data_IF_510185595655
#
_entry.id   IF_510185595655
#
_cell.length_a   1.000
_cell.length_b   1.000
_cell.length_c   1.000
_cell.angle_alpha   90.00
_cell.angle_beta   90.00
_cell.angle_gamma   90.00
#
_symmetry.space_group_name_H-M   'P 1'
#
loop_
_entity.id
_entity.type
_entity.pdbx_description
1 polymer ?
#
# COMPACT_ATOMS: atom_id res chain seq x y z
N UNK A 1 6.63 10.21 -19.78
CA UNK A 1 7.21 9.41 -20.17
C UNK A 1 7.01 7.61 -20.28
N UNK A 2 7.49 7.21 -21.07
CA UNK A 2 6.80 5.83 -21.38
C UNK A 2 7.89 4.73 -21.88
N UNK A 3 7.19 3.18 -21.61
CA UNK A 3 7.90 2.43 -22.86
C UNK A 3 7.60 2.55 -24.16
N UNK A 4 8.43 2.20 -25.21
CA UNK A 4 8.34 2.28 -26.03
C UNK A 4 7.47 1.19 -27.00
N UNK A 5 6.82 0.67 -26.73
CA UNK A 5 6.00 -0.58 -26.75
C UNK A 5 4.74 -0.59 -27.52
N UNK A 6 4.43 -1.02 -28.27
CA UNK A 6 3.08 -0.11 -28.49
C UNK A 6 1.85 -0.31 -28.07
N UNK A 7 1.63 -1.13 -27.09
CA UNK A 7 0.60 -1.26 -26.09
C UNK A 7 0.43 0.06 -25.26
N UNK A 8 1.63 0.22 -24.72
CA UNK A 8 1.58 1.57 -24.03
C UNK A 8 1.62 3.08 -24.22
N UNK A 9 2.48 2.70 -25.69
CA UNK A 9 2.58 4.18 -26.54
C UNK A 9 0.83 4.70 -26.74
N UNK A 10 -0.49 3.51 -26.81
CA UNK A 10 -1.89 3.52 -27.21
C UNK A 10 -2.11 3.68 -25.98
N UNK A 11 -2.21 3.69 -25.14
CA UNK A 11 -2.80 3.82 -23.63
C UNK A 11 -2.44 5.39 -23.71
N UNK A 12 -0.93 5.98 -23.73
CA UNK A 12 -0.80 7.33 -23.43
C UNK A 12 -1.59 8.06 -24.60
N UNK A 13 -1.60 7.68 -25.65
CA UNK A 13 -2.41 8.78 -26.96
C UNK A 13 -4.20 8.35 -26.59
N UNK A 14 -4.56 7.64 -25.96
CA UNK A 14 -5.72 7.28 -24.92
C UNK A 14 -6.06 8.05 -24.40
N UNK A 15 -5.40 8.40 -23.55
CA UNK A 15 -4.78 9.56 -22.64
C UNK A 15 -4.73 10.98 -22.80
N UNK A 16 -4.45 11.03 -23.69
CA UNK A 16 -3.95 12.63 -24.80
C UNK A 16 -2.96 12.63 -24.19
N UNK A 17 -1.69 11.64 -24.23
CA UNK A 17 -0.73 12.46 -23.67
C UNK A 17 0.67 11.80 -24.69
N UNK A 18 1.49 12.55 -24.81
CA UNK A 18 2.81 12.69 -25.54
C UNK A 18 3.91 12.49 -25.04
N UNK A 19 4.04 11.01 -24.53
CA UNK A 19 5.54 11.02 -23.62
C UNK A 19 6.46 10.50 -24.38
N UNK A 20 7.22 10.86 -24.04
CA UNK A 20 8.22 10.42 -24.27
C UNK A 20 9.34 8.84 -24.27
N UNK A 21 9.13 8.18 -25.64
CA UNK A 21 9.35 6.85 -25.53
C UNK A 21 10.78 6.28 -24.90
N UNK A 22 11.18 5.10 -24.11
CA UNK A 22 12.27 5.17 -23.77
C UNK A 22 12.08 2.73 -23.55
N UNK A 23 12.91 2.13 -23.92
CA UNK A 23 13.23 0.74 -24.27
C UNK A 23 13.38 0.90 -22.57
N UNK A 24 14.01 1.61 -21.66
CA UNK A 24 14.47 0.83 -20.58
C UNK A 24 12.87 0.83 -19.49
N UNK A 25 11.97 1.10 -20.04
CA UNK A 25 10.59 0.74 -19.63
C UNK A 25 9.85 -0.41 -20.04
N UNK A 26 10.65 -1.13 -21.38
CA UNK A 26 9.76 -2.61 -21.97
C UNK A 26 9.48 -3.41 -20.57
N UNK A 27 8.38 -4.12 -20.52
CA UNK A 27 8.09 -5.15 -19.98
C UNK A 27 9.58 -5.98 -20.56
N UNK A 28 9.63 -6.97 -18.72
CA UNK A 28 10.74 -8.50 -19.21
C UNK A 28 10.45 -9.06 -20.35
N UNK A 29 11.96 -9.09 -20.87
CA UNK A 29 12.21 -10.27 -22.58
C UNK A 29 11.95 -11.30 -21.87
N UNK A 30 10.99 -11.92 -22.60
CA UNK A 30 10.45 -13.45 -22.05
C UNK A 30 11.35 -14.32 -23.13
N UNK A 31 12.21 -13.68 -24.11
CA UNK A 31 12.43 -14.63 -25.31
C UNK A 31 11.41 -15.40 -25.53
N UNK A 32 12.01 -16.50 -26.03
CA UNK A 32 11.74 -17.84 -26.50
C UNK A 32 9.80 -17.99 -25.93
N UNK A 33 9.90 -17.72 -24.63
CA UNK A 33 8.67 -17.65 -23.76
C UNK A 33 7.58 -16.53 -24.44
N UNK A 34 8.00 -15.90 -25.54
CA UNK A 34 7.02 -15.22 -26.07
C UNK A 34 5.79 -15.53 -27.24
N UNK A 35 4.51 -15.05 -26.68
CA UNK A 35 3.44 -15.74 -27.36
C UNK A 35 2.93 -16.94 -26.64
N UNK A 36 3.72 -17.36 -25.72
CA UNK A 36 3.01 -18.48 -24.72
C UNK A 36 2.30 -18.68 -24.13
N UNK A 37 1.48 -19.58 -23.91
CA UNK A 37 0.18 -19.90 -22.88
C UNK A 37 1.24 -20.39 -21.33
N UNK A 38 0.73 -20.14 -20.14
CA UNK A 38 1.37 -21.08 -19.29
C UNK A 38 1.68 -22.23 -19.19
N UNK A 39 0.79 -23.28 -19.88
CA UNK A 39 0.64 -24.28 -19.94
C UNK A 39 1.69 -24.81 -21.48
N UNK A 40 1.67 -24.08 -22.56
CA UNK A 40 2.82 -24.44 -23.37
C UNK A 40 4.12 -23.68 -22.94
N UNK A 41 4.42 -22.82 -21.76
CA UNK A 41 5.79 -22.93 -21.29
C UNK A 41 6.14 -23.89 -20.80
N UNK A 42 5.24 -24.68 -19.70
CA UNK A 42 5.75 -25.49 -19.04
C UNK A 42 5.82 -27.16 -20.02
N UNK A 43 5.29 -27.26 -21.02
CA UNK A 43 5.52 -28.06 -21.38
C UNK A 43 6.75 -28.18 -22.50
N UNK A 44 7.14 -26.94 -23.02
CA UNK A 44 8.14 -26.33 -24.08
C UNK A 44 9.66 -26.20 -23.23
N UNK A 45 9.57 -25.90 -21.98
CA UNK A 45 10.22 -25.58 -20.92
C UNK A 45 10.07 -26.07 -19.57
N UNK A 46 9.86 -27.32 -19.18
CA UNK A 46 9.93 -27.97 -18.34
C UNK A 46 10.86 -27.62 -17.11
N UNK A 47 12.19 -27.64 -17.59
CA UNK A 47 13.75 -27.33 -16.62
C UNK A 47 13.53 -25.72 -16.30
N UNK A 48 13.17 -25.51 -16.79
CA UNK A 48 12.84 -23.41 -16.62
C UNK A 48 11.97 -23.19 -15.63
N UNK A 49 11.11 -23.84 -15.42
CA UNK A 49 9.99 -24.23 -14.79
C UNK A 49 10.00 -24.72 -13.36
N UNK A 50 10.70 -25.56 -13.56
CA UNK A 50 11.29 -26.65 -12.27
C UNK A 50 12.17 -25.92 -11.80
N UNK A 51 13.25 -25.18 -11.90
CA UNK A 51 13.99 -24.18 -11.64
C UNK A 51 13.68 -22.67 -10.86
N UNK A 52 12.82 -22.66 -11.63
CA UNK A 52 11.55 -21.26 -10.75
C UNK A 52 11.20 -21.38 -9.96
N UNK A 53 10.39 -22.32 -9.82
CA UNK A 53 9.57 -23.28 -8.52
C UNK A 53 10.46 -23.81 -7.42
N UNK A 54 12.35 -23.83 -7.88
CA UNK A 54 13.00 -24.19 -6.40
C UNK A 54 13.37 -22.95 -6.36
N UNK A 55 13.32 -21.67 -6.79
CA UNK A 55 13.63 -20.34 -6.56
C UNK A 55 14.87 -19.94 -6.86
N UNK A 56 15.15 -20.28 -8.17
CA UNK A 56 16.63 -20.16 -8.83
C UNK A 56 16.16 -18.80 -10.19
N UNK A 57 17.13 -18.39 -10.07
CA UNK A 57 17.35 -17.34 -11.06
C UNK A 57 17.68 -17.52 -12.44
N UNK A 58 16.54 -17.55 -13.02
CA UNK A 58 16.30 -17.99 -14.33
C UNK A 58 16.07 -17.18 -15.11
N UNK A 59 17.15 -17.15 -16.64
CA UNK A 59 16.47 -16.12 -17.90
C UNK A 59 15.83 -16.69 -18.52
N UNK A 60 14.13 -16.16 -18.99
CA UNK A 60 13.25 -16.75 -19.13
C UNK A 60 13.07 -16.61 -20.41
N UNK A 61 12.90 -18.27 -21.03
CA UNK A 61 13.00 -18.30 -22.57
C UNK A 61 14.47 -18.00 -23.08
N UNK A 62 15.71 -17.56 -22.55
CA UNK A 62 16.64 -17.22 -22.84
C UNK A 62 16.78 -15.66 -23.07
N UNK A 63 15.73 -15.02 -22.37
CA UNK A 63 15.81 -13.48 -22.66
C UNK A 63 16.36 -12.95 -21.30
N UNK A 64 15.49 -11.86 -20.27
CA UNK A 64 15.83 -11.27 -19.15
C UNK A 64 15.44 -12.13 -17.89
N UNK A 65 16.32 -12.33 -16.68
CA UNK A 65 15.87 -13.27 -15.57
C UNK A 65 15.18 -12.03 -15.16
N UNK A 66 14.79 -11.92 -13.37
CA UNK A 66 13.73 -11.08 -12.75
C UNK A 66 15.03 -9.98 -11.80
N UNK A 67 16.05 -10.70 -11.60
CA UNK A 67 17.22 -9.63 -11.41
C UNK A 67 17.55 -8.87 -12.76
N UNK A 68 18.07 -9.40 -13.94
CA UNK A 68 17.98 -8.53 -14.97
C UNK A 68 17.52 -7.08 -15.06
N UNK A 69 15.46 -7.68 -15.06
CA UNK A 69 14.43 -6.56 -14.67
C UNK A 69 15.47 -5.99 -13.92
N UNK A 70 15.05 -6.11 -12.88
CA UNK A 70 15.32 -5.00 -11.25
C UNK A 70 16.04 -4.41 -11.38
N UNK A 71 17.76 -4.76 -11.73
CA UNK A 71 18.90 -3.69 -12.55
C UNK A 71 18.97 -3.02 -13.26
N UNK A 72 18.42 -2.95 -14.22
CA UNK A 72 17.84 -2.45 -15.48
C UNK A 72 16.45 -0.80 -15.11
N UNK A 73 15.60 -1.39 -14.00
CA UNK A 73 14.67 -0.53 -13.90
C UNK A 73 15.46 0.52 -12.59
N UNK A 74 16.62 0.06 -12.12
CA UNK A 74 17.00 0.28 -10.65
C UNK A 74 17.90 1.42 -11.43
N UNK A 75 19.02 1.24 -12.13
CA UNK A 75 19.64 2.39 -13.05
C UNK A 75 18.89 3.20 -14.12
N UNK A 76 17.44 2.80 -14.62
CA UNK A 76 16.43 3.69 -15.26
C UNK A 76 16.46 4.87 -13.75
N UNK A 77 15.70 4.62 -13.13
CA UNK A 77 14.98 4.98 -11.72
C UNK A 77 16.23 6.24 -10.99
N UNK A 78 17.63 5.32 -10.51
CA UNK A 78 18.63 6.51 -10.60
C UNK A 78 18.94 7.44 -11.85
N UNK A 79 19.16 7.23 -13.20
CA UNK A 79 19.15 8.36 -13.97
C UNK A 79 17.65 9.38 -13.72
N UNK A 80 16.87 8.77 -13.71
CA UNK A 80 15.83 9.65 -13.82
C UNK A 80 15.46 10.53 -12.65
N UNK A 81 15.95 10.43 -11.57
CA UNK A 81 15.93 11.14 -10.01
C UNK A 81 17.17 11.93 -10.14
N UNK A 82 18.08 11.92 -11.16
CA UNK A 82 19.56 13.19 -11.35
C UNK A 82 19.04 14.02 -12.34
N UNK A 83 17.98 13.38 -13.32
CA UNK A 83 17.54 14.66 -14.72
C UNK A 83 16.49 15.83 -13.91
N UNK A 84 15.38 14.84 -12.92
CA UNK A 84 14.01 15.40 -12.92
C UNK A 84 14.65 16.36 -11.24
N UNK A 85 13.87 17.76 -11.45
CA UNK A 85 13.95 18.65 -10.21
C UNK A 85 13.77 17.97 -9.63
N UNK A 86 13.80 18.24 -8.20
CA UNK A 86 13.32 18.09 -6.93
C UNK A 86 11.79 18.60 -7.01
N UNK A 87 10.87 17.79 -6.20
CA UNK A 87 9.40 18.12 -6.01
C UNK A 87 8.46 18.20 -7.11
N UNK A 88 9.31 17.35 -8.43
CA UNK A 88 8.43 17.50 -9.72
C UNK A 88 7.81 15.90 -9.38
N UNK A 89 6.34 15.85 -9.88
CA UNK A 89 5.95 14.56 -10.53
C UNK A 89 5.97 14.08 -12.23
N UNK A 90 6.58 12.79 -12.16
CA UNK A 90 6.68 12.29 -13.20
C UNK A 90 5.42 11.23 -13.56
N UNK A 91 5.27 11.38 -14.90
CA UNK A 91 4.00 10.16 -15.55
C UNK A 91 4.86 8.86 -16.00
N UNK A 92 5.08 7.46 -15.66
CA UNK A 92 5.67 6.68 -16.30
C UNK A 92 4.41 5.73 -16.65
N UNK A 93 3.98 5.69 -18.14
CA UNK A 93 4.03 4.29 -18.73
C UNK A 93 4.06 3.01 -19.08
N UNK A 94 3.61 2.17 -18.16
CA UNK A 94 4.72 1.43 -18.52
C UNK A 94 4.03 -0.58 -17.67
N UNK A 95 4.89 -1.42 -17.73
CA UNK A 95 3.88 -2.68 -17.57
C UNK A 95 4.44 -3.19 -15.86
N UNK A 96 3.70 -4.58 -15.92
CA UNK A 96 3.39 -4.72 -14.38
C UNK A 96 4.83 -5.14 -14.13
N UNK A 97 5.32 -5.88 -14.62
CA UNK A 97 6.75 -6.98 -14.09
C UNK A 97 7.76 -5.02 -13.82
N UNK A 98 7.30 -4.12 -14.68
CA UNK A 98 8.54 -2.81 -14.47
C UNK A 98 8.13 -2.04 -13.54
N UNK A 99 6.87 -2.35 -12.80
CA UNK A 99 6.19 -1.70 -11.75
C UNK A 99 6.79 -2.48 -10.55
N UNK A 100 6.47 -3.23 -10.33
CA UNK A 100 7.07 -4.53 -9.52
C UNK A 100 8.58 -4.39 -9.11
N UNK A 101 9.28 -4.44 -10.19
CA UNK A 101 11.17 -4.36 -10.47
C UNK A 101 11.19 -2.57 -9.65
N UNK A 102 9.96 -2.07 -10.35
CA UNK A 102 10.69 -0.85 -9.73
C UNK A 102 10.65 -0.07 -7.82
N UNK A 103 9.45 -1.11 -7.17
CA UNK A 103 9.28 -1.45 -6.06
C UNK A 103 10.69 -1.74 -5.33
N UNK A 104 10.72 -2.87 -5.69
CA UNK A 104 11.73 -3.48 -5.46
C UNK A 104 13.24 -2.68 -5.73
N UNK A 105 13.84 -2.06 -6.54
CA UNK A 105 14.66 -1.49 -6.67
C UNK A 105 14.36 -0.21 -5.30
N UNK A 106 13.60 0.62 -5.27
CA UNK A 106 13.28 1.20 -4.16
C UNK A 106 13.53 0.80 -2.93
N UNK A 107 13.37 -0.22 -2.74
CA UNK A 107 13.32 -0.42 -1.40
C UNK A 107 14.95 -1.20 -1.11
N UNK A 108 15.35 -1.66 -2.31
CA UNK A 108 17.23 -2.20 -1.82
C UNK A 108 17.52 -0.70 -2.13
N UNK A 109 16.96 0.52 -2.77
CA UNK A 109 17.96 2.11 -2.84
C UNK A 109 17.78 2.26 -1.37
N UNK A 110 17.33 2.39 -0.11
CA UNK A 110 17.08 2.42 0.87
C UNK A 110 17.58 1.69 2.13
N UNK A 111 18.43 0.40 1.56
CA UNK A 111 19.20 -0.42 2.11
C UNK A 111 17.91 -1.19 3.14
N UNK A 112 17.50 -1.95 2.30
CA UNK A 112 16.02 -2.63 2.98
C UNK A 112 15.34 -3.67 1.46
N UNK A 113 16.01 -4.28 0.97
CA UNK A 113 15.83 -5.00 -0.27
C UNK A 113 14.81 -6.22 -0.03
N UNK A 114 13.78 -6.27 -0.44
CA UNK A 114 12.62 -7.14 0.02
C UNK A 114 13.23 -8.33 -0.11
N UNK A 115 12.70 -9.58 0.23
CA UNK A 115 12.86 -11.06 -0.13
C UNK A 115 11.80 -11.35 -0.97
N UNK A 116 12.48 -12.39 -1.93
CA UNK A 116 11.45 -13.12 -3.13
C UNK A 116 9.81 -13.41 -2.51
N UNK A 117 9.68 -13.76 -1.30
CA UNK A 117 8.54 -14.04 -0.51
C UNK A 117 7.41 -12.95 -0.25
N UNK A 118 8.30 -11.41 0.36
CA UNK A 118 8.01 -10.39 0.48
C UNK A 118 7.26 -9.45 -0.89
N UNK A 119 8.23 -10.04 -2.42
CA UNK A 119 7.86 -9.38 -3.87
C UNK A 119 6.50 -10.31 -4.13
N UNK A 120 6.57 -11.80 -3.74
CA UNK A 120 5.18 -12.38 -4.22
C UNK A 120 3.89 -11.96 -3.24
N UNK A 121 3.76 -11.39 -2.19
CA UNK A 121 3.10 -10.55 -1.51
C UNK A 121 2.78 -9.23 -1.97
N UNK A 122 3.40 -9.15 -3.02
CA UNK A 122 2.89 -7.89 -3.68
C UNK A 122 1.91 -8.72 -4.97
N UNK A 123 0.34 -8.29 -4.77
CA UNK A 123 -0.48 -8.98 -5.90
C UNK A 123 -0.37 -8.41 -6.85
N UNK A 124 -0.75 -9.76 -7.96
CA UNK A 124 -0.94 -9.06 -9.53
C UNK A 124 -1.29 -7.65 -9.26
N UNK A 125 -0.76 -7.18 -9.98
CA UNK A 125 -1.15 -5.82 -10.79
C UNK A 125 -2.44 -5.79 -11.81
N UNK A 126 -3.58 -5.05 -11.39
CA UNK A 126 -4.49 -4.71 -12.54
C UNK A 126 -3.81 -4.14 -14.15
N UNK A 127 -4.60 -4.17 -15.10
CA UNK A 127 -4.29 -3.32 -16.23
C UNK A 127 -4.92 -1.96 -15.73
N UNK A 128 -4.23 -1.47 -16.54
CA UNK A 128 -4.05 0.65 -16.48
C UNK A 128 -3.79 0.89 -14.51
N UNK A 129 -3.84 0.26 -13.82
CA UNK A 129 -2.72 0.04 -12.35
C UNK A 129 -2.15 1.83 -12.13
N UNK A 130 -2.24 2.96 -11.18
CA UNK A 130 -1.47 3.54 -11.16
C UNK A 130 -1.21 2.94 -9.66
N UNK A 131 0.07 3.01 -9.09
CA UNK A 131 1.05 2.91 -8.21
C UNK A 131 1.62 4.11 -8.14
N UNK A 132 1.77 5.06 -6.98
CA UNK A 132 2.64 6.62 -6.56
C UNK A 132 3.80 6.25 -5.79
N UNK A 133 4.58 6.32 -6.29
CA UNK A 133 5.88 6.24 -5.12
C UNK A 133 6.71 7.80 -4.76
N UNK A 134 7.20 8.30 -3.84
CA UNK A 134 8.01 8.85 -3.42
C UNK A 134 9.04 8.85 -3.93
N UNK A 135 10.26 9.10 -4.61
CA UNK A 135 11.64 8.61 -4.86
C UNK A 135 12.82 9.90 -4.99
N UNK A 136 13.57 9.65 -4.47
CA UNK A 136 14.77 10.24 -4.49
C UNK A 136 16.50 9.81 -3.91
N UNK A 137 17.10 10.91 -4.24
CA UNK A 137 18.64 10.39 -3.17
C UNK A 137 18.28 9.46 -1.93
N UNK A 138 18.95 8.38 -1.40
CA UNK A 138 18.33 7.82 -0.48
C UNK A 138 16.86 7.81 0.07
N UNK A 139 15.68 8.13 -0.44
CA UNK A 139 14.56 8.25 -0.30
C UNK A 139 13.75 7.63 -1.14
N UNK A 140 12.67 6.50 -0.62
CA UNK A 140 12.10 5.54 -1.03
C UNK A 140 10.65 5.62 -0.20
N UNK A 141 9.39 5.75 -0.97
CA UNK A 141 8.35 5.52 -0.27
C UNK A 141 7.25 5.44 -1.09
N UNK A 142 6.50 4.04 -1.06
CA UNK A 142 5.12 3.54 -1.85
C UNK A 142 3.74 4.20 -0.98
N UNK A 143 3.83 5.13 -1.87
CA UNK A 143 2.71 5.70 -1.34
C UNK A 143 1.03 4.90 -1.50
N UNK A 144 0.80 4.55 -2.65
CA UNK A 144 -0.51 3.41 -3.22
C UNK A 144 0.24 2.60 -4.11
N UNK A 145 0.06 1.76 -3.98
CA UNK A 145 0.34 0.60 -5.08
C UNK A 145 -1.34 -0.26 -5.47
N UNK A 146 -1.08 -0.08 -7.11
CA UNK A 146 -2.08 -1.30 -8.04
C UNK A 146 -3.66 -0.09 -7.67
N UNK A 147 -3.47 0.85 -7.70
CA UNK A 147 -4.65 1.52 -7.99
C UNK A 147 -5.12 1.51 -8.77
N UNK A 148 -6.95 1.04 -8.79
CA UNK A 148 -7.76 0.35 -10.78
C UNK A 148 -8.68 1.28 -10.18
N UNK A 149 -8.45 2.45 -9.00
CA UNK A 149 -10.18 2.90 -8.69
C UNK A 149 -11.09 3.75 -9.69
N UNK A 150 -10.03 4.49 -10.59
CA UNK A 150 -10.34 5.29 -11.58
C UNK A 150 -11.10 4.36 -12.83
N UNK A 151 -11.20 3.51 -12.65
CA UNK A 151 -11.78 1.90 -13.83
C UNK A 151 -13.12 1.54 -13.03
N UNK A 152 -14.10 1.52 -14.04
CA UNK A 152 -15.18 1.50 -13.69
C UNK A 152 -15.81 -0.52 -13.56
N UNK A 153 -15.93 -1.34 -12.07
CA UNK A 153 -16.64 -2.51 -12.53
C UNK A 153 -15.71 -3.09 -10.78
N UNK A 154 -16.19 -4.23 -10.61
CA UNK A 154 -15.40 -5.22 -9.32
C UNK A 154 -13.81 -5.41 -9.75
N UNK A 155 -13.33 -4.42 -9.03
CA UNK A 155 -11.80 -4.56 -9.43
C UNK A 155 -10.89 -5.41 -8.42
N UNK A 156 -12.28 -6.12 -7.15
CA UNK A 156 -11.63 -7.04 -6.46
C UNK A 156 -12.04 -8.26 -7.10
N UNK A 157 -10.99 -8.82 -7.65
CA UNK A 157 -11.09 -10.35 -8.64
C UNK A 157 -11.42 -11.09 -7.39
N UNK A 158 -12.51 -11.38 -6.73
CA UNK A 158 -12.82 -12.54 -5.43
C UNK A 158 -12.79 -12.09 -4.42
N UNK A 159 -12.73 -13.06 -3.41
CA UNK A 159 -12.62 -13.02 -2.09
C UNK A 159 -12.20 -12.24 -1.62
N UNK A 160 -12.07 -10.89 -1.10
CA UNK A 160 -11.34 -10.05 -1.08
C UNK A 160 -11.54 -9.37 0.53
N UNK A 161 -10.47 -9.20 1.72
CA UNK A 161 -10.68 -8.67 2.70
C UNK A 161 -9.98 -6.68 2.49
N UNK A 162 -11.35 -6.11 2.92
CA UNK A 162 -10.91 -4.45 2.42
C UNK A 162 -10.73 -3.87 3.81
N UNK A 163 -9.50 -3.16 3.99
CA UNK A 163 -9.45 -2.61 5.34
C UNK A 163 -9.05 -1.40 5.07
N UNK A 164 -10.32 -0.42 5.65
CA UNK A 164 -11.29 0.72 5.53
C UNK A 164 -10.06 1.39 6.86
N UNK A 165 -9.26 2.43 6.48
CA UNK A 165 -9.50 3.44 7.27
C UNK A 165 -10.40 4.09 7.73
N UNK A 166 -10.45 4.63 8.60
CA UNK A 166 -11.87 5.86 9.08
C UNK A 166 -11.94 7.23 8.36
N UNK A 167 -12.75 7.38 8.12
CA UNK A 167 -12.68 9.33 7.63
C UNK A 167 -12.51 9.88 8.40
N UNK A 168 -12.13 11.27 8.29
CA UNK A 168 -11.00 12.53 8.68
C UNK A 168 -11.62 12.32 10.17
N UNK A 169 -10.89 12.69 11.45
CA UNK A 169 -11.53 13.24 12.67
C UNK A 169 -10.88 14.15 13.29
N UNK A 170 -11.91 14.63 13.87
CA UNK A 170 -11.27 15.88 14.98
C UNK A 170 -9.64 16.10 15.52
N UNK A 171 -9.14 14.79 15.81
CA UNK A 171 -7.90 14.50 16.00
C UNK A 171 -6.78 14.91 14.63
N UNK A 172 -7.03 14.10 13.76
CA UNK A 172 -6.07 14.71 12.47
C UNK A 172 -6.71 16.05 12.14
N UNK A 173 -7.64 16.70 12.30
CA UNK A 173 -7.51 18.35 12.00
C UNK A 173 -6.43 19.10 12.72
N UNK A 174 -6.67 18.38 13.78
CA UNK A 174 -5.28 19.08 14.94
C UNK A 174 -4.21 18.42 15.14
N UNK A 175 -3.98 17.35 13.95
CA UNK A 175 -2.31 16.86 13.92
C UNK A 175 -2.12 16.11 15.20
N UNK A 176 -3.24 15.76 15.96
CA UNK A 176 -2.82 14.93 17.17
C UNK A 176 -3.21 13.47 17.18
N UNK A 177 -2.16 12.54 17.85
CA UNK A 177 -1.99 11.32 17.63
C UNK A 177 -3.25 10.25 18.86
N UNK A 178 -3.99 10.14 18.41
CA UNK A 178 -5.40 9.38 18.94
C UNK A 178 -4.66 8.02 18.40
N UNK A 179 -4.71 7.13 19.57
CA UNK A 179 -4.42 5.77 19.65
C UNK A 179 -5.69 4.93 20.05
N UNK A 180 -6.02 4.41 21.65
CA UNK A 180 -7.18 4.59 22.39
C UNK A 180 -7.90 5.36 22.63
N UNK A 181 -7.68 6.81 22.47
CA UNK A 181 -8.46 7.91 22.35
C UNK A 181 -9.65 8.14 21.50
N UNK A 182 -10.66 8.02 22.10
CA UNK A 182 -12.06 8.11 21.38
C UNK A 182 -12.49 9.42 21.00
N UNK A 183 -12.99 9.87 19.65
CA UNK A 183 -12.97 11.12 19.17
C UNK A 183 -14.07 10.84 18.00
N UNK A 184 -14.73 11.89 17.30
CA UNK A 184 -15.62 11.76 16.18
C UNK A 184 -14.88 11.77 15.17
N UNK A 185 -15.52 11.78 14.02
CA UNK A 185 -15.39 12.37 12.85
C UNK A 185 -15.42 13.59 12.61
N UNK A 186 -14.66 14.39 11.73
CA UNK A 186 -15.19 15.82 11.67
C UNK A 186 -16.32 15.74 10.12
N UNK A 187 -16.30 16.98 10.57
CA UNK A 187 -17.54 16.97 8.51
C UNK A 187 -16.98 16.24 7.76
N UNK A 188 -16.03 16.96 7.40
CA UNK A 188 -15.11 16.60 6.25
C UNK A 188 -15.04 14.33 6.00
N UNK A 189 -15.13 14.14 7.26
CA UNK A 189 -14.61 12.91 7.42
C UNK A 189 -16.03 11.85 7.42
N UNK A 190 -17.07 12.45 7.53
CA UNK A 190 -18.89 11.65 7.31
C UNK A 190 -18.91 11.99 6.12
N UNK A 191 -18.51 13.19 4.96
CA UNK A 191 -18.26 13.21 3.86
C UNK A 191 -17.69 11.92 3.12
N UNK A 192 -16.44 11.86 3.35
CA UNK A 192 -15.60 10.51 3.04
C UNK A 192 -16.41 9.13 3.22
N UNK A 193 -16.89 8.98 4.69
CA UNK A 193 -17.32 7.71 4.81
C UNK A 193 -18.37 7.28 4.10
N UNK A 194 -19.56 8.75 3.65
CA UNK A 194 -20.65 8.01 3.02
C UNK A 194 -20.05 7.95 1.04
N UNK A 195 -19.44 9.19 0.42
CA UNK A 195 -18.91 8.93 -0.51
C UNK A 195 -17.78 7.27 -1.07
N UNK A 196 -16.96 6.73 0.34
CA UNK A 196 -16.99 5.31 -0.19
C UNK A 196 -17.72 4.36 -0.24
N UNK A 197 -18.36 4.28 0.97
CA UNK A 197 -20.39 3.51 0.93
C UNK A 197 -21.03 3.64 -0.46
N UNK A 198 -20.83 4.66 -1.03
CA UNK A 198 -21.57 4.95 -2.18
C UNK A 198 -21.00 4.30 -3.67
N UNK A 199 -19.48 4.27 -3.57
CA UNK A 199 -18.99 4.12 -4.79
C UNK A 199 -18.35 2.42 -4.52
N UNK A 200 -18.37 1.95 -3.29
CA UNK A 200 -17.84 0.71 -3.38
C UNK A 200 -18.38 -0.14 -3.67
N UNK A 201 -17.78 -1.19 -3.97
CA UNK A 201 -18.35 -2.81 -4.58
C UNK A 201 -19.70 -3.57 -3.08
N UNK A 202 -19.99 -4.02 -4.05
CA UNK A 202 -21.00 -5.13 -2.90
C UNK A 202 -20.30 -5.28 -1.95
N UNK A 203 -20.31 -5.61 -0.67
CA UNK A 203 -19.32 -6.66 0.29
C UNK A 203 -20.90 -7.16 0.99
N UNK A 204 -20.42 -8.58 1.18
CA UNK A 204 -21.26 -9.04 2.10
C UNK A 204 -21.61 -9.14 3.66
N UNK A 205 -20.47 -8.59 4.25
CA UNK A 205 -20.06 -7.97 5.79
C UNK A 205 -19.44 -6.71 5.74
N UNK A 206 -19.61 -5.97 7.22
CA UNK A 206 -18.95 -4.92 7.84
C UNK A 206 -18.67 -5.32 9.51
N UNK A 207 -17.31 -5.23 9.28
CA UNK A 207 -16.73 -5.03 10.20
C UNK A 207 -16.23 -3.83 11.01
N UNK A 208 -16.01 -3.43 12.23
CA UNK A 208 -15.52 -1.87 12.83
C UNK A 208 -14.84 -2.28 14.04
N UNK A 209 -13.74 -1.28 14.24
CA UNK A 209 -13.13 -1.04 15.80
C UNK A 209 -14.31 -0.72 16.35
N UNK A 210 -14.61 -0.92 18.14
CA UNK A 210 -15.19 -0.02 18.38
C UNK A 210 -15.30 1.38 18.62
N UNK A 211 -14.27 2.07 18.22
CA UNK A 211 -14.16 3.24 18.29
C UNK A 211 -14.70 4.53 17.58
N UNK A 212 -14.61 5.59 17.75
CA UNK A 212 -16.50 6.56 17.27
C UNK A 212 -16.04 6.75 15.70
N UNK A 213 -15.03 7.00 15.80
CA UNK A 213 -14.24 7.44 14.55
C UNK A 213 -14.58 6.14 13.49
N UNK A 214 -14.28 5.09 13.80
CA UNK A 214 -14.38 3.64 12.99
C UNK A 214 -15.86 3.74 12.92
N UNK A 215 -16.48 3.31 14.15
CA UNK A 215 -17.83 2.92 13.68
C UNK A 215 -18.65 3.54 12.88
N UNK A 216 -18.50 5.44 13.29
CA UNK A 216 -19.23 5.82 12.33
C UNK A 216 -19.12 5.73 10.80
N UNK A 217 -17.92 5.62 10.78
CA UNK A 217 -17.23 5.21 9.24
C UNK A 217 -17.89 3.67 8.77
N UNK A 218 -17.89 3.30 9.64
CA UNK A 218 -18.55 1.53 8.85
C UNK A 218 -19.86 1.98 8.68
N UNK A 219 -20.87 2.69 9.78
CA UNK A 219 -21.68 2.55 9.54
C UNK A 219 -22.53 3.53 8.41
N UNK A 220 -22.13 4.74 7.69
CA UNK A 220 -22.03 5.32 6.79
C UNK A 220 -21.58 4.72 5.74
N UNK A 221 -20.30 3.75 5.70
CA UNK A 221 -19.85 2.81 4.72
C UNK A 221 -21.29 1.39 4.52
N UNK A 222 -21.62 1.02 5.08
CA UNK A 222 -22.37 -0.08 5.23
C UNK A 222 -24.46 0.41 4.86
N UNK A 223 -24.60 1.52 5.21
CA UNK A 223 -25.93 1.60 4.75
C UNK A 223 -26.41 1.65 3.25
N UNK A 224 -25.04 1.77 2.23
CA UNK A 224 -25.78 1.67 0.61
C UNK A 224 -26.21 0.42 0.62
N UNK A 225 -24.83 -0.85 1.33
CA UNK A 225 -25.10 -2.24 1.13
C UNK A 225 -26.46 -2.65 2.15
N UNK A 226 -27.47 -2.00 2.44
CA UNK A 226 -27.55 -2.18 3.54
C UNK A 226 -27.32 -3.42 4.56
N UNK A 227 -26.23 -3.30 5.17
CA UNK A 227 -26.05 -4.31 6.35
C UNK A 227 -25.61 -3.50 7.46
N UNK A 228 -25.83 -4.43 8.52
CA UNK A 228 -25.15 -3.95 9.97
C UNK A 228 -24.16 -4.27 10.17
N UNK A 229 -23.27 -3.09 11.27
CA UNK A 229 -21.74 -3.09 11.51
C UNK A 229 -21.78 -4.41 12.39
N UNK A 230 -20.60 -4.82 12.47
CA UNK A 230 -20.46 -6.00 13.90
C UNK A 230 -18.92 -5.44 14.52
N UNK A 231 -19.07 -5.38 15.92
CA UNK A 231 -17.60 -4.53 16.15
C UNK A 231 -16.99 -5.56 16.93
N UNK A 232 -15.66 -5.57 16.77
CA UNK A 232 -14.50 -6.25 16.54
C UNK A 232 -13.34 -5.27 17.36
N UNK A 233 -12.87 -5.82 18.76
CA UNK A 233 -12.08 -5.03 19.52
C UNK A 233 -10.64 -5.15 19.26
N UNK A 234 -10.19 -6.35 18.67
CA UNK A 234 -9.32 -6.29 18.00
C UNK A 234 -8.34 -5.34 16.08
N UNK A 235 -9.54 -4.98 15.97
CA UNK A 235 -9.43 -3.61 14.95
C UNK A 235 -8.94 -2.34 15.37
N UNK A 236 -8.86 -2.16 17.09
CA UNK A 236 -8.64 -0.85 17.73
C UNK A 236 -7.15 -0.64 16.70
N UNK A 237 -6.95 1.26 17.41
CA UNK A 237 -5.68 1.21 16.75
C UNK A 237 -4.56 1.06 17.64
N UNK A 238 -3.42 1.28 17.53
CA UNK A 238 -2.19 1.37 17.67
C UNK A 238 -2.08 1.92 19.36
N UNK A 239 -1.67 1.25 20.36
CA UNK A 239 -2.16 2.37 21.69
C UNK A 239 -1.09 2.85 22.02
N UNK A 240 -0.73 4.16 21.66
CA UNK A 240 -0.34 5.61 22.16
C UNK A 240 0.56 5.33 23.69
N UNK A 241 0.70 5.30 24.17
CA UNK A 241 0.06 5.18 26.00
C UNK A 241 0.26 6.39 26.03
N UNK A 242 1.70 6.92 26.96
CA UNK A 242 1.86 8.49 27.28
C UNK A 242 2.12 9.46 26.02
N UNK A 243 1.95 8.90 24.78
CA UNK A 243 2.22 9.69 23.67
C UNK A 243 0.40 10.62 23.32
N UNK A 244 -0.66 9.89 23.40
CA UNK A 244 -1.95 10.13 23.16
C UNK A 244 -2.00 11.31 23.43
N UNK A 245 -3.37 11.65 22.56
CA UNK A 245 -3.41 13.44 22.28
C UNK A 245 -2.14 14.12 22.22
N UNK A 246 -1.01 13.94 21.87
CA UNK A 246 0.28 14.89 21.78
C UNK A 246 0.16 14.44 19.95
N UNK A 247 0.86 16.04 19.53
CA UNK A 247 1.08 16.01 18.51
C UNK A 247 2.10 15.75 18.52
N UNK A 248 2.54 15.55 17.02
CA UNK A 248 4.46 15.36 16.66
C UNK A 248 5.40 16.00 18.03
N UNK A 249 5.09 17.55 17.32
CA UNK A 249 6.57 18.61 17.87
C UNK A 249 6.16 18.51 19.43
N UNK A 250 5.27 17.87 20.14
CA UNK A 250 4.83 17.54 21.74
C UNK A 250 5.89 16.67 21.88
N UNK A 251 5.53 15.28 21.35
CA UNK A 251 6.49 14.11 21.47
C UNK A 251 7.49 14.26 21.42
N UNK A 252 8.11 14.46 20.36
CA UNK A 252 9.89 14.59 20.12
C UNK A 252 10.28 15.97 21.21
N UNK A 253 9.64 17.09 21.61
CA UNK A 253 10.03 18.04 22.54
C UNK A 253 10.00 17.66 24.19
N UNK A 254 8.82 16.92 24.31
CA UNK A 254 8.36 16.02 25.80
C UNK A 254 9.40 14.17 26.10
N UNK A 255 9.67 13.49 24.82
CA UNK A 255 9.89 12.11 25.08
C UNK A 255 11.27 12.24 24.19
N UNK A 256 12.30 13.36 24.29
CA UNK A 256 13.01 13.09 23.23
C UNK A 256 14.02 11.85 23.21
N UNK A 257 14.56 10.82 24.21
CA UNK A 257 14.86 9.93 24.06
C UNK A 257 14.18 8.83 23.58
N UNK A 258 12.66 9.11 23.38
CA UNK A 258 11.53 7.56 23.10
C UNK A 258 11.75 8.13 22.23
N UNK A 259 11.68 9.38 21.54
CA UNK A 259 11.69 9.99 20.25
C UNK A 259 12.98 9.57 19.23
N UNK A 260 13.80 10.02 19.53
CA UNK A 260 14.94 9.35 18.97
C UNK A 260 15.53 7.60 19.08
N UNK A 261 15.31 6.91 19.58
CA UNK A 261 15.09 5.72 20.22
C UNK A 261 14.17 5.22 18.53
N UNK A 262 12.83 5.25 18.96
CA UNK A 262 12.04 4.88 18.09
C UNK A 262 12.00 5.25 16.50
N UNK A 263 12.35 6.23 15.80
CA UNK A 263 12.05 7.23 14.75
C UNK A 263 13.23 7.88 13.85
N UNK A 264 14.71 7.70 14.90
CA UNK A 264 15.73 7.60 14.06
C UNK A 264 16.78 6.52 14.39
N UNK A 265 16.68 5.80 15.64
CA UNK A 265 17.31 4.29 15.56
C UNK A 265 16.91 3.24 15.14
N UNK A 266 14.89 3.86 15.06
CA UNK A 266 14.68 2.55 14.11
C UNK A 266 14.33 1.64 14.73
N UNK A 267 14.30 1.78 16.30
CA UNK A 267 13.65 0.62 17.56
C UNK A 267 12.27 0.45 17.47
N UNK A 268 11.39 -0.83 17.58
CA UNK A 268 10.09 -1.56 17.73
C UNK A 268 9.67 -1.32 18.66
N UNK A 269 9.77 -0.12 20.00
CA UNK A 269 9.51 0.37 21.34
C UNK A 269 8.22 0.37 21.43
N UNK A 270 7.45 -0.30 22.22
CA UNK A 270 6.28 0.11 22.99
C UNK A 270 5.67 2.22 23.03
N UNK A 271 4.84 2.42 21.94
CA UNK A 271 4.80 3.83 22.11
C UNK A 271 4.38 4.44 23.26
N UNK A 272 5.12 5.55 23.42
CA UNK A 272 4.95 6.55 25.01
C UNK A 272 4.81 5.23 26.15
N UNK A 273 6.34 4.57 25.93
CA UNK A 273 6.79 3.68 26.76
C UNK A 273 5.75 2.30 27.31
N UNK A 274 4.35 2.49 27.29
CA UNK A 274 3.52 1.31 27.67
C UNK A 274 2.87 0.97 27.02
N UNK A 275 2.72 1.64 25.82
CA UNK A 275 1.65 1.19 24.52
C UNK A 275 1.88 0.05 24.03
N UNK A 276 1.70 0.24 22.25
CA UNK A 276 1.33 -1.41 21.53
C UNK A 276 2.59 -1.23 20.98
N UNK A 277 3.65 -2.08 20.40
CA UNK A 277 4.53 -2.14 19.25
C UNK A 277 4.09 -1.88 18.04
N UNK A 278 4.95 -1.55 17.06
CA UNK A 278 4.50 -1.89 16.12
C UNK A 278 3.93 -3.04 15.35
N UNK A 279 5.04 -3.62 15.69
CA UNK A 279 4.90 -5.61 15.32
C UNK A 279 4.23 -6.31 16.28
N UNK A 280 3.72 -5.38 17.65
CA UNK A 280 2.16 -6.33 17.89
C UNK A 280 1.10 -6.06 17.20
N UNK A 281 0.65 -4.96 16.95
CA UNK A 281 -0.43 -4.01 16.23
C UNK A 281 -0.28 -4.66 14.93
N UNK A 282 0.47 -4.78 13.71
CA UNK A 282 0.46 -6.00 13.22
C UNK A 282 -0.02 -7.56 12.86
N UNK A 283 1.00 -7.93 14.26
CA UNK A 283 0.48 -9.09 14.14
C UNK A 283 -1.09 -9.55 14.70
N UNK A 284 -1.69 -8.39 15.63
CA UNK A 284 -3.05 -8.20 15.52
C UNK A 284 -3.89 -8.46 15.10
N UNK A 285 -3.55 -7.05 13.73
CA UNK A 285 -4.96 -7.34 12.33
C UNK A 285 -4.32 -8.43 11.67
N UNK A 286 -3.29 -8.88 11.62
CA UNK A 286 -3.11 -10.30 10.63
C UNK A 286 -3.95 -11.48 11.25
N UNK A 287 -3.57 -11.56 12.50
CA UNK A 287 -4.60 -12.64 12.85
C UNK A 287 -6.09 -12.20 12.60
N UNK A 288 -6.31 -11.30 13.09
CA UNK A 288 -7.60 -10.84 12.65
C UNK A 288 -8.00 -11.27 11.50
N UNK A 289 -7.65 -10.78 10.50
CA UNK A 289 -7.79 -11.21 8.78
C UNK A 289 -7.56 -12.53 8.51
N UNK A 290 -7.09 -13.68 9.35
CA UNK A 290 -6.69 -14.91 9.51
C UNK A 290 -7.93 -15.41 9.73
N UNK A 291 -8.60 -15.06 10.80
CA UNK A 291 -9.62 -15.44 11.76
C UNK A 291 -11.11 -15.37 10.53
N UNK A 292 -10.94 -14.46 9.94
CA UNK A 292 -12.01 -13.68 9.25
C UNK A 292 -12.11 -15.03 7.67
N UNK A 293 -10.44 -14.52 7.23
CA UNK A 293 -10.90 -15.57 6.07
C UNK A 293 -11.24 -16.72 6.21
N UNK A 294 -10.93 -17.41 7.48
CA UNK A 294 -10.88 -19.14 7.59
C UNK A 294 -12.91 -19.12 7.70
N UNK A 295 -13.15 -18.52 8.15
CA UNK A 295 -15.02 -18.47 8.28
C UNK A 295 -15.73 -17.98 7.37
N UNK A 296 -15.41 -17.28 6.09
CA UNK A 296 -15.66 -16.03 5.19
C UNK A 296 -15.02 -16.09 3.58
N UNK A 297 -14.77 -17.19 3.43
CA UNK A 297 -14.31 -17.96 2.02
C UNK A 297 -15.57 -17.44 0.98
N UNK A 298 -14.86 -17.49 -0.13
CA UNK A 298 -15.69 -16.83 -1.21
C UNK A 298 -16.35 -15.06 -0.89
N UNK A 299 -16.61 -14.88 0.01
CA UNK A 299 -17.55 -13.66 0.48
C UNK A 299 -16.13 -12.36 0.57
N UNK A 300 -16.92 -11.25 -0.11
CA UNK A 300 -16.08 -9.68 0.40
C UNK A 300 -16.10 -9.05 1.44
N UNK A 301 -15.35 -8.34 2.29
CA UNK A 301 -15.30 -7.83 3.82
C UNK A 301 -14.87 -6.79 3.90
N UNK A 302 -15.35 -5.93 4.54
CA UNK A 302 -15.02 -4.78 4.99
C UNK A 302 -14.72 -4.59 6.24
N UNK A 303 -13.16 -4.55 6.44
CA UNK A 303 -12.86 -4.20 7.76
C UNK A 303 -12.58 -2.63 8.04
N UNK A 304 -13.81 -2.01 9.28
CA UNK A 304 -12.91 -0.60 9.31
C UNK A 304 -12.40 -0.24 10.67
N UNK A 305 -11.11 0.05 10.17
CA UNK A 305 -9.98 0.56 11.33
C UNK A 305 -9.55 1.75 10.90
N UNK A 306 -8.06 1.84 11.29
CA UNK A 306 -7.11 2.71 11.59
C UNK A 306 -5.92 2.57 11.16
N UNK A 307 -5.38 3.92 10.51
CA UNK A 307 -3.97 4.03 9.81
C UNK A 307 -3.03 3.14 10.50
N UNK A 308 -2.30 3.47 11.73
CA UNK A 308 -1.31 2.88 12.23
C UNK A 308 -1.67 1.49 11.97
N UNK A 309 -2.93 0.59 12.54
CA UNK A 309 -3.30 -0.44 12.68
C UNK A 309 -3.32 -1.09 11.03
N UNK A 310 -3.67 -0.47 9.74
CA UNK A 310 -3.60 -1.52 8.90
C UNK A 310 -2.22 -1.38 7.77
N UNK A 311 -1.02 -0.48 8.54
CA UNK A 311 0.35 0.45 8.10
C UNK A 311 1.15 -1.17 8.01
N UNK A 312 0.63 -1.12 10.07
CA UNK A 312 1.58 -2.06 10.52
C UNK A 312 1.15 -3.70 10.41
N UNK A 313 -0.11 -3.81 9.83
CA UNK A 313 -0.41 -4.66 8.81
C UNK A 313 0.28 -5.11 7.41
N UNK A 314 0.16 -4.37 6.77
CA UNK A 314 0.76 -4.20 5.21
C UNK A 314 2.21 -4.22 5.69
N UNK A 315 2.86 -3.45 6.41
CA UNK A 315 4.41 -3.94 6.68
C UNK A 315 4.61 -5.29 7.25
N UNK A 316 4.31 -6.11 7.95
CA UNK A 316 4.26 -7.34 8.51
C UNK A 316 3.92 -8.15 7.38
N UNK A 317 3.03 -8.12 6.05
CA UNK A 317 2.72 -9.01 5.06
C UNK A 317 3.99 -9.02 4.52
N UNK A 318 4.13 -7.78 4.62
CA UNK A 318 5.57 -7.95 3.41
C UNK A 318 6.92 -7.71 3.90
N UNK A 319 7.24 -8.44 5.33
CA UNK A 319 8.11 -8.73 5.85
C UNK A 319 9.08 -7.41 6.11
N UNK A 320 8.27 -6.06 6.33
CA UNK A 320 8.79 -4.77 6.61
C UNK A 320 9.42 -4.60 8.17
N UNK A 321 10.19 -4.55 8.03
CA UNK A 321 10.58 -4.27 9.93
C UNK A 321 10.49 -2.32 10.27
N UNK A 322 10.58 -1.84 11.33
CA UNK A 322 10.23 -0.67 11.69
C UNK A 322 11.56 0.23 11.36
N UNK A 323 13.21 0.06 11.01
CA UNK A 323 13.40 0.73 10.49
C UNK A 323 13.03 1.43 8.93
N UNK A 324 12.64 0.27 8.06
CA UNK A 324 12.31 0.96 6.92
C UNK A 324 10.52 1.30 7.11
N UNK A 325 10.05 1.42 8.06
CA UNK A 325 8.34 2.24 8.34
C UNK A 325 8.39 2.99 7.18
N UNK A 326 9.34 4.05 7.13
CA UNK A 326 8.75 5.57 6.30
C UNK A 326 8.64 4.98 4.44
N UNK A 327 9.10 3.84 4.42
CA UNK A 327 9.10 3.07 2.64
C UNK A 327 7.74 2.42 2.41
N UNK A 328 6.81 2.89 3.38
CA UNK A 328 4.97 2.57 2.86
C UNK A 328 4.28 4.12 3.57
N UNK A 329 3.25 4.88 2.40
CA UNK A 329 2.97 6.07 2.99
C UNK A 329 1.64 5.45 3.86
N UNK A 330 1.91 5.97 5.33
CA UNK A 330 0.63 5.92 5.80
C UNK A 330 -0.59 5.90 5.12
N UNK A 331 -1.71 5.13 5.92
CA UNK A 331 -3.12 4.42 4.74
C UNK A 331 -3.95 6.45 5.20
N UNK A 332 -3.85 6.72 4.06
CA UNK A 332 -5.06 7.96 4.05
C UNK A 332 -6.83 7.60 4.34
N UNK A 333 -7.17 9.10 5.03
CA UNK A 333 -8.54 9.02 5.69
C UNK A 333 -9.45 8.67 4.72
N UNK A 334 -10.19 7.51 5.34
CA UNK A 334 -11.45 6.72 4.30
C UNK A 334 -10.31 5.84 3.14
N UNK A 335 -9.26 5.87 2.96
CA UNK A 335 -8.56 4.76 1.84
C UNK A 335 -9.03 3.50 2.25
N UNK A 336 -8.63 2.82 1.01
CA UNK A 336 -8.42 1.18 1.00
C UNK A 336 -7.40 0.85 0.69
N UNK A 337 -6.99 -0.35 1.71
CA UNK A 337 -6.35 -1.64 1.56
C UNK A 337 -6.45 -2.67 1.05
N UNK A 338 -6.54 -3.48 -0.07
CA UNK A 338 -6.75 -5.04 -0.24
C UNK A 338 -6.29 -5.91 0.51
N UNK A 339 -6.56 -7.09 0.98
CA UNK A 339 -6.17 -8.48 1.59
C UNK A 339 -6.58 -9.74 0.85
N UNK A 340 -5.68 -10.16 0.10
CA UNK A 340 -6.06 -11.91 -0.39
C UNK A 340 -5.58 -12.96 0.69
N UNK A 341 -6.10 -13.76 1.10
CA UNK A 341 -5.81 -15.06 1.31
C UNK A 341 -5.59 -15.90 0.54
N UNK A 342 -4.31 -16.47 0.13
CA UNK A 342 -4.24 -17.37 -1.17
C UNK A 342 -3.82 -18.48 -0.47
N UNK A 343 -3.88 -19.79 -0.48
CA UNK A 343 -3.49 -20.88 0.00
C UNK A 343 -2.32 -20.67 1.75
N UNK A 344 -3.23 -19.78 2.41
CA UNK A 344 -3.02 -19.49 4.08
C UNK A 344 -1.85 -18.26 4.30
N UNK A 345 -1.65 -17.94 3.12
CA UNK A 345 -0.81 -16.39 2.67
C UNK A 345 -1.18 -15.40 2.71
N UNK A 346 -1.36 -14.16 3.47
CA UNK A 346 -1.85 -13.03 3.06
C UNK A 346 -1.13 -12.26 1.94
N UNK A 347 -1.81 -11.93 0.97
CA UNK A 347 -1.32 -10.71 -0.27
C UNK A 347 -2.03 -9.96 -0.03
N UNK A 348 -0.98 -8.58 -0.71
CA UNK A 348 -1.37 -6.84 -0.71
C UNK A 348 -2.03 -6.88 -2.28
N UNK A 349 -3.01 -7.16 -2.54
CA UNK A 349 -3.83 -6.94 -3.69
C UNK A 349 -3.68 -5.39 -4.03
N UNK A 350 -3.82 -4.52 -3.60
CA UNK A 350 -3.22 -3.12 -3.54
C UNK A 350 -3.58 -2.80 -2.29
N UNK A 351 -2.98 -0.84 -1.70
CA UNK A 351 -2.26 -0.40 -0.94
C UNK A 351 -3.23 0.80 -0.79
N UNK A 352 -3.43 1.53 -0.14
CA UNK A 352 -3.66 2.71 -0.24
C UNK A 352 -4.68 3.73 -0.97
N UNK A 353 -5.71 3.06 -1.62
CA UNK A 353 -6.35 3.71 -2.32
C UNK A 353 -7.31 4.00 -2.12
N UNK A 354 -8.55 4.24 -3.43
CA UNK A 354 -9.75 4.80 -3.47
C UNK A 354 -10.07 6.21 -2.11
N UNK A 355 -9.21 7.14 -2.20
CA UNK A 355 -9.30 8.00 -1.44
C UNK A 355 -10.22 9.27 -1.91
N UNK A 356 -11.46 8.59 -1.72
CA UNK A 356 -12.79 9.75 -2.29
C UNK A 356 -12.86 10.68 -2.00
N UNK A 357 -13.17 11.86 -2.07
CA UNK A 357 -13.80 13.31 -1.52
C UNK A 357 -15.08 13.67 -2.96
N UNK A 358 -15.88 14.58 -2.73
CA UNK A 358 -17.10 15.38 -3.18
C UNK A 358 -16.55 15.68 -4.49
N UNK A 359 -15.52 16.36 -4.54
CA UNK A 359 -14.40 16.56 -5.82
C UNK A 359 -13.63 15.76 -6.44
N UNK A 360 -13.44 14.18 -5.66
CA UNK A 360 -12.64 13.53 -6.62
C UNK A 360 -11.76 12.84 -6.19
N UNK A 361 -10.46 12.18 -6.10
CA UNK A 361 -9.51 12.05 -5.43
C UNK A 361 -8.76 12.56 -4.48
N UNK A 362 -8.81 12.45 -2.63
CA UNK A 362 -8.37 13.37 -1.75
C UNK A 362 -7.27 12.95 -2.06
N UNK A 363 -6.36 14.46 -2.51
CA UNK A 363 -4.50 13.82 -2.32
C UNK A 363 -4.58 14.32 -0.54
N UNK A 364 -3.91 13.75 0.01
CA UNK A 364 -3.48 14.23 1.19
C UNK A 364 -2.73 15.62 1.58
N UNK A 365 -2.81 16.16 2.28
CA UNK A 365 -1.68 17.23 2.57
C UNK A 365 -0.08 16.74 2.86
N UNK A 366 0.78 16.94 2.12
CA UNK A 366 2.14 17.20 2.07
C UNK A 366 2.85 16.78 3.46
N UNK A 367 1.98 16.94 4.69
CA UNK A 367 2.60 16.91 6.12
C UNK A 367 1.78 16.00 6.64
N UNK A 368 1.55 14.58 6.39
CA UNK A 368 0.89 13.39 7.41
C UNK A 368 2.61 12.72 8.07
N UNK A 369 3.52 12.84 7.60
CA UNK A 369 5.27 11.53 8.54
C UNK A 369 5.67 12.64 9.19
N UNK A 370 6.31 12.29 10.20
CA UNK A 370 7.70 13.68 10.53
C UNK A 370 7.72 14.37 9.51
N UNK A 371 8.51 15.67 9.68
CA UNK A 371 8.76 16.69 9.19
C UNK A 371 10.25 15.67 8.68
N UNK A 372 10.31 15.56 7.39
CA UNK A 372 12.07 15.76 7.04
C UNK A 372 12.90 17.31 7.58
N UNK A 373 13.44 16.53 8.17
CA UNK A 373 14.47 18.14 8.65
C UNK A 373 14.99 18.43 7.92
N UNK A 374 14.84 18.30 6.59
CA UNK A 374 14.89 19.25 5.33
C UNK A 374 14.02 20.64 5.47
N UNK A 375 12.56 20.37 5.98
CA UNK A 375 11.26 21.36 5.98
C UNK A 375 11.83 22.51 7.20
N UNK A 376 12.96 22.86 7.73
CA UNK A 376 12.92 23.69 8.82
C UNK A 376 14.02 25.38 7.97
N UNK A 377 13.47 26.35 8.29
CA UNK A 377 14.48 27.59 7.71
C UNK A 377 16.23 27.97 7.96
#
# INVERSE_FOLDING_TARGET
>A
MASDLYRTMETAALGGLDPRPDPRWREIDLGRWEGLTRGEVHERFPEEVARIAAGDEVKLGGGESWQDLTDRIGRALAELVSEVPDGSRVLLLTHGGVIHAAVEAGFALIGHALTDDAIRRLGPLGNASITDVAFGPGVFQLRSFNDVTHLDGDYTDGAAIALIRHGESEANVTGRWHGRTDGPLSDRGRVQAAALGARYPRVNMVYASPLQRARATAEAFAAPHRLSVSIRDDLVEIDFGAWEDMTFAEISARHPEEWSAVFEAGHDLPRGGTGETFAAAGRRLAAAIDDIAAHHSGQRIALVSHGGLIWAASARILGIDWRAWRSLAIPGNASVTHVRVVDGSAVLADYNTGRWSEDGIDTPPRHGGPPDRRDEP
#
